data_IF_451435589795
#
_entry.id   IF_451435589795
#
_cell.length_a   1.000
_cell.length_b   1.000
_cell.length_c   1.000
_cell.angle_alpha   90.00
_cell.angle_beta   90.00
_cell.angle_gamma   90.00
#
_symmetry.space_group_name_H-M   'P 1'
#
loop_
_entity.id
_entity.type
_entity.pdbx_description
1 polymer ?
#
# COMPACT_ATOMS: atom_id res chain seq x y z
N UNK A 1 -13.86 0.73 -6.08
CA UNK A 1 -15.03 0.65 -6.37
C UNK A 1 -15.12 0.00 -7.97
N UNK A 2 -16.46 0.03 -8.50
CA UNK A 2 -17.27 -0.65 -9.49
C UNK A 2 -16.37 0.26 -10.70
N UNK A 3 -15.82 1.34 -10.53
CA UNK A 3 -15.08 2.46 -12.10
C UNK A 3 -13.95 2.43 -11.87
N UNK A 4 -13.38 0.97 -11.02
CA UNK A 4 -11.82 1.15 -11.02
C UNK A 4 -11.19 1.99 -10.00
N UNK A 5 -11.94 2.47 -9.03
CA UNK A 5 -10.69 3.90 -8.26
C UNK A 5 -10.77 2.79 -7.08
N UNK A 6 -9.60 2.39 -6.12
CA UNK A 6 -9.13 2.00 -5.60
C UNK A 6 -8.30 2.99 -4.25
N UNK A 7 -9.04 2.79 -2.86
CA UNK A 7 -8.02 3.50 -1.60
C UNK A 7 -7.39 2.44 -0.65
N UNK A 8 -6.83 2.86 -0.10
CA UNK A 8 -5.90 2.53 0.84
C UNK A 8 -5.59 3.32 2.30
N UNK A 9 -5.91 2.60 3.37
CA UNK A 9 -5.65 3.51 4.59
C UNK A 9 -4.52 3.30 5.50
N UNK A 10 -2.93 3.87 5.89
CA UNK A 10 -2.20 3.52 6.28
C UNK A 10 -1.97 4.50 7.36
N UNK A 11 -1.43 3.72 8.48
CA UNK A 11 -1.06 4.36 9.83
C UNK A 11 0.03 5.67 9.50
N UNK A 12 -0.42 6.71 10.11
CA UNK A 12 0.48 7.80 10.02
C UNK A 12 0.82 8.41 11.53
N UNK A 13 1.01 8.00 12.17
CA UNK A 13 1.40 8.13 13.99
C UNK A 13 2.05 9.37 14.27
N UNK A 14 1.47 10.13 14.92
CA UNK A 14 2.83 11.37 15.34
C UNK A 14 2.52 11.99 14.35
N UNK A 15 2.32 11.96 12.76
CA UNK A 15 2.35 13.15 12.10
C UNK A 15 0.83 13.64 11.70
N UNK A 16 0.15 12.83 11.16
CA UNK A 16 -1.88 12.61 11.23
C UNK A 16 -2.15 13.74 11.92
N UNK A 17 -2.84 14.78 11.31
CA UNK A 17 -3.24 15.77 12.61
C UNK A 17 -4.56 16.44 11.80
N UNK A 18 -6.20 16.18 12.00
CA UNK A 18 -6.76 16.30 11.50
C UNK A 18 -7.85 17.60 12.35
N UNK A 19 -8.33 18.69 11.77
CA UNK A 19 -8.50 19.74 12.10
C UNK A 19 -10.40 20.10 12.55
N UNK A 20 -10.74 21.22 13.67
CA UNK A 20 -12.15 21.60 13.34
C UNK A 20 -12.25 21.62 12.19
N UNK A 21 -14.09 21.54 12.26
CA UNK A 21 -14.91 21.24 11.21
C UNK A 21 -14.68 23.11 10.43
N UNK A 22 -14.35 23.12 9.24
CA UNK A 22 -14.74 24.46 8.33
C UNK A 22 -15.73 24.57 7.31
N UNK A 23 -16.23 26.49 7.71
CA UNK A 23 -16.99 26.40 6.73
C UNK A 23 -16.71 26.52 5.52
N UNK A 24 -17.59 26.01 4.19
CA UNK A 24 -17.46 26.24 3.23
C UNK A 24 -16.51 24.78 2.36
N UNK A 25 -16.35 23.82 3.62
CA UNK A 25 -15.45 22.88 3.14
C UNK A 25 -16.13 21.43 3.01
N UNK A 26 -16.10 20.36 2.09
CA UNK A 26 -16.45 19.29 2.81
C UNK A 26 -15.62 18.69 4.01
N UNK A 27 -16.51 18.53 4.83
CA UNK A 27 -15.89 18.15 6.09
C UNK A 27 -15.98 16.65 6.07
N UNK A 28 -15.20 15.72 6.36
CA UNK A 28 -15.31 14.32 6.55
C UNK A 28 -14.18 13.84 7.47
N UNK A 29 -14.58 12.64 8.19
CA UNK A 29 -13.93 11.89 9.20
C UNK A 29 -13.26 10.85 8.42
N UNK A 30 -12.02 10.60 9.44
CA UNK A 30 -10.98 9.84 8.57
C UNK A 30 -11.40 8.23 8.42
N UNK A 31 -12.76 7.93 9.11
CA UNK A 31 -13.01 6.72 8.78
C UNK A 31 -14.69 6.27 8.01
N UNK A 32 -14.80 7.86 7.23
CA UNK A 32 -15.37 8.07 6.20
C UNK A 32 -14.82 8.37 5.04
N UNK A 33 -13.79 8.83 5.02
CA UNK A 33 -12.83 9.19 3.84
C UNK A 33 -13.21 8.46 2.68
N UNK A 34 -12.57 6.67 3.07
CA UNK A 34 -12.48 5.81 1.97
C UNK A 34 -14.42 5.51 1.34
N UNK A 35 -15.68 5.22 1.77
CA UNK A 35 -15.97 5.33 1.31
C UNK A 35 -17.63 6.49 0.95
N UNK A 36 -17.06 7.65 1.03
CA UNK A 36 -16.88 8.77 0.53
C UNK A 36 -17.01 9.38 -0.72
N UNK A 37 -15.58 9.11 -1.24
CA UNK A 37 -14.52 8.63 -2.11
C UNK A 37 -14.90 8.21 -2.89
N UNK A 38 -15.05 6.49 -2.89
CA UNK A 38 -15.77 5.55 -3.60
C UNK A 38 -17.05 5.11 -3.98
N UNK A 39 -17.48 6.36 -3.07
CA UNK A 39 -19.25 6.81 -3.68
C UNK A 39 -19.23 7.59 -4.20
N UNK A 40 -18.32 8.91 -4.61
CA UNK A 40 -18.40 9.47 -4.92
C UNK A 40 -17.51 10.28 -6.39
N UNK A 41 -16.76 9.28 -6.12
CA UNK A 41 -15.92 9.47 -7.71
C UNK A 41 -15.82 8.22 -8.41
N UNK A 42 -15.64 8.38 -9.70
CA UNK A 42 -15.32 7.34 -10.80
C UNK A 42 -13.55 7.24 -10.59
N UNK A 43 -12.95 8.22 -10.91
CA UNK A 43 -11.82 8.42 -11.19
C UNK A 43 -10.89 9.28 -10.48
N UNK A 44 -9.81 8.91 -10.32
CA UNK A 44 -8.74 9.47 -9.58
C UNK A 44 -8.47 11.16 -9.83
N UNK A 45 -8.98 11.35 -11.07
CA UNK A 45 -8.91 13.28 -11.10
C UNK A 45 -10.18 13.90 -10.38
N UNK A 46 -11.33 12.91 -10.52
CA UNK A 46 -12.38 13.16 -9.84
C UNK A 46 -12.02 13.58 -8.08
N UNK A 47 -11.44 11.98 -7.64
CA UNK A 47 -10.75 12.02 -6.53
C UNK A 47 -10.20 13.38 -5.63
N UNK A 48 -9.19 13.89 -6.62
CA UNK A 48 -8.41 14.85 -6.13
C UNK A 48 -8.80 15.93 -6.35
N UNK A 49 -10.09 16.31 -7.22
CA UNK A 49 -10.64 17.26 -7.48
C UNK A 49 -11.62 17.78 -5.93
N UNK A 50 -12.20 16.79 -5.92
CA UNK A 50 -13.18 16.95 -4.44
C UNK A 50 -12.04 16.90 -2.89
N UNK A 51 -10.98 16.20 -3.19
CA UNK A 51 -10.34 16.02 -1.79
C UNK A 51 -9.60 17.60 -1.78
N UNK A 52 -9.64 18.62 -3.00
CA UNK A 52 -8.96 19.96 -3.18
C UNK A 52 -9.94 20.71 -2.14
N UNK A 53 -11.00 20.53 -1.87
CA UNK A 53 -12.48 21.12 -0.89
C UNK A 53 -12.58 20.09 0.03
N UNK A 54 -11.52 19.50 0.53
CA UNK A 54 -12.26 18.26 1.73
C UNK A 54 -11.10 18.77 2.92
N UNK A 55 -11.85 18.24 3.92
CA UNK A 55 -11.35 19.00 5.64
C UNK A 55 -11.60 17.89 6.08
N UNK A 56 -10.59 17.07 6.78
CA UNK A 56 -10.35 15.93 7.42
C UNK A 56 -10.59 16.59 9.27
N UNK A 57 -11.89 15.88 9.46
CA UNK A 57 -12.35 16.67 11.40
C UNK A 57 -11.85 15.59 12.06
N UNK A 58 -11.80 16.15 13.37
CA UNK A 58 -11.00 15.11 14.38
C UNK A 58 -12.34 14.56 15.30
N UNK A 59 -13.33 14.03 14.59
CA UNK A 59 -14.23 13.51 14.92
C UNK A 59 -14.10 12.03 15.50
N UNK A 60 -14.13 11.53 16.40
CA UNK A 60 -14.02 10.12 16.66
C UNK A 60 -15.22 9.21 16.40
N UNK A 61 -14.89 7.80 15.82
CA UNK A 61 -16.32 7.03 15.73
C UNK A 61 -17.00 6.83 16.71
N UNK A 62 -16.56 6.94 17.76
CA UNK A 62 -17.17 6.62 19.34
C UNK A 62 -16.22 6.96 20.18
N UNK A 63 -16.74 6.92 21.66
CA UNK A 63 -15.62 6.93 23.02
C UNK A 63 -15.21 5.62 23.08
N UNK A 64 -15.36 4.67 22.34
CA UNK A 64 -14.72 3.48 22.43
C UNK A 64 -13.72 3.11 21.14
N UNK A 65 -13.98 4.23 19.85
CA UNK A 65 -13.38 4.24 18.61
C UNK A 65 -12.57 5.49 18.40
N UNK A 66 -11.86 5.79 19.00
CA UNK A 66 -10.78 7.35 19.00
C UNK A 66 -10.85 6.92 17.51
N UNK A 67 -10.32 8.33 16.82
CA UNK A 67 -9.63 8.80 15.66
C UNK A 67 -8.63 8.02 15.17
N UNK A 68 -8.10 6.96 14.34
CA UNK A 68 -6.81 6.18 13.91
C UNK A 68 -5.99 7.50 13.22
N UNK A 69 -4.78 7.73 13.50
CA UNK A 69 -4.11 8.69 12.80
C UNK A 69 -3.63 7.92 11.26
N UNK A 70 -4.32 8.05 10.28
CA UNK A 70 -3.92 7.43 9.20
C UNK A 70 -3.38 8.54 7.63
N UNK A 71 -3.13 8.22 6.96
CA UNK A 71 -2.60 8.53 5.58
C UNK A 71 -3.28 7.62 4.89
N UNK A 72 -3.74 7.79 3.32
CA UNK A 72 -4.24 7.20 2.31
C UNK A 72 -3.21 7.36 0.86
N UNK A 73 -3.33 6.14 0.06
CA UNK A 73 -3.21 5.96 -1.25
C UNK A 73 -4.36 6.09 -2.11
N UNK A 74 -4.61 6.21 -3.05
CA UNK A 74 -5.90 6.34 -3.80
C UNK A 74 -5.03 6.21 -5.20
N UNK A 75 -5.29 5.52 -5.86
CA UNK A 75 -5.07 5.05 -7.38
C UNK A 75 -6.19 4.30 -8.27
N UNK A 76 -5.93 4.76 -9.28
CA UNK A 76 -6.81 4.22 -10.58
C UNK A 76 -6.08 3.92 -11.86
N UNK A 77 -6.51 3.06 -12.60
CA UNK A 77 -5.57 2.63 -14.34
C UNK A 77 -4.46 4.10 -14.22
N UNK A 78 -4.85 5.45 -14.26
CA UNK A 78 -3.50 6.49 -14.52
C UNK A 78 -2.68 6.70 -13.72
N UNK A 79 -3.01 6.59 -12.30
CA UNK A 79 -1.84 6.21 -11.49
C UNK A 79 -2.02 6.46 -10.35
N UNK A 80 -1.92 7.11 -9.25
CA UNK A 80 -1.83 7.47 -8.07
C UNK A 80 -1.27 8.55 -7.10
N UNK A 81 -1.76 8.91 -6.27
CA UNK A 81 -1.80 10.02 -5.32
C UNK A 81 -1.55 9.55 -4.00
N UNK A 82 -0.96 10.32 -2.95
CA UNK A 82 -1.04 10.23 -1.52
C UNK A 82 -1.94 11.98 -0.55
N UNK A 83 -2.83 11.19 0.32
CA UNK A 83 -3.18 12.36 0.88
C UNK A 83 -3.11 11.92 2.11
N UNK A 84 -2.11 13.44 2.88
CA UNK A 84 -2.07 13.37 3.61
C UNK A 84 -2.37 14.65 4.82
N UNK A 85 -3.10 14.56 6.03
CA UNK A 85 -4.09 15.41 6.99
C UNK A 85 -2.64 15.81 8.09
N UNK A 86 -1.99 17.29 7.83
CA UNK A 86 -0.96 17.72 8.80
C UNK A 86 -1.21 18.88 9.42
N UNK A 87 -0.25 19.33 10.67
CA UNK A 87 -0.57 20.31 10.67
C UNK A 87 -0.66 21.48 10.55
N UNK A 88 0.11 21.54 9.25
CA UNK A 88 -0.42 22.92 7.88
C UNK A 88 -1.70 22.58 6.95
N UNK A 89 -2.14 21.60 7.46
CA UNK A 89 -3.27 21.50 6.42
C UNK A 89 -2.99 20.00 5.88
N UNK A 90 -4.41 19.48 4.50
CA UNK A 90 -4.45 18.56 3.68
C UNK A 90 -3.66 19.01 2.77
N UNK A 91 -2.50 18.03 2.33
CA UNK A 91 -1.79 18.25 0.64
C UNK A 91 -2.27 16.81 0.34
N UNK A 92 -2.17 16.66 -0.73
CA UNK A 92 -2.27 15.67 -2.17
C UNK A 92 -1.18 15.59 -2.92
N UNK A 93 -0.57 14.56 -2.91
CA UNK A 93 0.91 14.51 -3.44
C UNK A 93 0.52 13.74 -4.97
N UNK A 94 1.60 13.70 -6.02
CA UNK A 94 1.33 12.61 -6.80
C UNK A 94 2.63 11.15 -6.77
N UNK A 95 2.20 10.46 -6.81
CA UNK A 95 2.45 9.43 -6.30
C UNK A 95 3.48 8.66 -7.64
N UNK A 96 5.21 9.02 -8.16
CA UNK A 96 5.24 7.78 -8.97
C UNK A 96 5.53 6.64 -9.31
N UNK A 97 5.74 6.52 -7.03
CA UNK A 97 6.47 4.99 -7.32
C UNK A 97 5.15 4.21 -7.00
N UNK A 98 3.53 4.75 -6.89
CA UNK A 98 2.78 3.88 -6.43
C UNK A 98 2.49 3.08 -5.28
N UNK A 99 3.84 3.22 -4.00
CA UNK A 99 3.99 3.33 -2.99
C UNK A 99 3.74 3.95 -1.89
N UNK A 100 3.22 3.03 -0.91
CA UNK A 100 3.08 4.26 0.35
C UNK A 100 3.26 3.32 1.79
N UNK A 101 3.89 3.66 2.66
CA UNK A 101 4.26 2.39 3.61
C UNK A 101 3.63 3.73 4.88
N UNK A 102 4.41 3.81 5.78
CA UNK A 102 3.32 4.68 6.87
C UNK A 102 4.92 6.33 7.11
N UNK A 103 4.96 6.32 8.44
CA UNK A 103 6.17 7.49 8.82
C UNK A 103 7.49 7.00 7.66
N UNK A 104 8.26 8.19 7.71
CA UNK A 104 7.91 9.57 7.36
C UNK A 104 6.85 10.02 6.44
N UNK A 105 6.33 11.63 6.55
CA UNK A 105 5.58 12.28 5.53
C UNK A 105 5.93 11.60 3.57
N UNK A 106 5.34 11.58 3.36
CA UNK A 106 5.52 11.11 1.93
C UNK A 106 6.47 11.43 1.26
N UNK A 107 6.72 12.90 0.81
CA UNK A 107 8.02 13.91 0.38
C UNK A 107 9.19 13.63 0.77
N UNK A 108 9.06 13.38 2.16
CA UNK A 108 10.56 12.65 2.60
C UNK A 108 10.44 11.04 2.82
N UNK A 109 9.75 10.38 2.46
CA UNK A 109 9.93 8.95 1.88
C UNK A 109 10.45 8.86 0.61
N UNK A 110 9.73 9.73 -0.88
CA UNK A 110 10.10 10.28 -1.83
C UNK A 110 12.08 10.63 -1.92
N UNK A 111 12.08 11.73 -1.01
CA UNK A 111 13.65 11.90 -1.17
C UNK A 111 14.52 11.40 -0.81
N UNK A 112 14.46 10.27 0.06
CA UNK A 112 15.00 8.91 0.50
C UNK A 112 15.26 8.41 -0.46
N UNK A 113 14.69 7.83 -1.62
CA UNK A 113 14.95 7.39 -2.48
C UNK A 113 16.33 7.82 -3.78
N UNK A 114 17.21 8.86 -3.49
CA UNK A 114 18.31 9.68 -3.73
C UNK A 114 19.41 8.72 -3.45
N UNK A 115 19.17 8.42 -2.10
CA UNK A 115 20.24 7.75 -1.22
C UNK A 115 20.42 6.11 -1.74
N UNK A 116 19.52 5.85 -3.04
CA UNK A 116 19.42 4.38 -3.60
C UNK A 116 19.70 4.29 -4.90
N UNK A 117 19.92 5.40 -5.97
CA UNK A 117 19.87 5.66 -7.06
C UNK A 117 20.94 5.22 -7.73
N UNK A 118 21.65 3.98 -7.55
CA UNK A 118 22.72 3.29 -7.81
C UNK A 118 21.96 1.76 -7.81
N UNK A 119 21.01 1.55 -7.03
CA UNK A 119 19.97 0.19 -7.48
C UNK A 119 19.95 0.21 -8.71
N UNK A 120 19.74 -1.09 -8.92
CA UNK A 120 19.68 -1.19 -10.63
C UNK A 120 19.42 -3.12 -10.45
N UNK A 121 18.27 -3.49 -11.29
CA UNK A 121 18.41 -5.08 -11.56
C UNK A 121 19.52 -5.49 -12.43
N UNK A 122 20.38 -5.10 -12.92
CA UNK A 122 21.56 -5.25 -13.38
C UNK A 122 22.80 -5.33 -12.93
N UNK A 123 23.82 -6.12 -13.01
CA UNK A 123 25.11 -6.05 -12.47
C UNK A 123 25.65 -4.70 -12.67
N UNK A 124 26.39 -4.38 -11.78
CA UNK A 124 26.85 -3.12 -12.22
C UNK A 124 28.59 -3.06 -12.84
N UNK A 125 28.88 -2.57 -13.80
CA UNK A 125 30.53 -1.84 -13.74
C UNK A 125 31.12 -1.86 -12.71
N UNK A 126 32.33 -2.21 -12.81
CA UNK A 126 33.36 -1.90 -12.02
C UNK A 126 33.77 -0.67 -11.72
N UNK A 127 33.55 0.17 -11.01
CA UNK A 127 33.80 1.31 -10.48
C UNK A 127 34.49 1.98 -9.09
N UNK A 128 34.88 1.00 -8.70
CA UNK A 128 35.59 1.03 -7.15
C UNK A 128 36.79 1.81 -7.39
N UNK A 129 38.03 1.49 -8.21
CA UNK A 129 39.03 2.09 -8.37
C UNK A 129 39.40 1.69 -9.99
N UNK A 130 40.36 2.05 -10.54
CA UNK A 130 41.14 1.95 -11.78
C UNK A 130 42.03 0.74 -11.46
N UNK A 131 42.30 -0.05 -12.39
CA UNK A 131 42.84 -1.07 -12.40
C UNK A 131 43.15 -2.37 -11.59
N UNK A 132 41.72 -2.33 -10.58
CA UNK A 132 41.02 -3.52 -9.86
C UNK A 132 40.29 -4.17 -10.19
N UNK A 133 40.71 -5.70 -10.66
CA UNK A 133 40.30 -6.68 -11.02
C UNK A 133 38.92 -6.92 -9.47
N UNK A 134 37.75 -7.00 -9.69
CA UNK A 134 36.81 -7.47 -9.22
C UNK A 134 35.62 -8.17 -9.82
N UNK A 135 35.82 -9.56 -10.09
CA UNK A 135 35.13 -10.67 -11.33
C UNK A 135 33.34 -10.30 -10.12
N UNK A 136 32.38 -10.78 -10.96
CA UNK A 136 31.51 -11.04 -10.50
C UNK A 136 31.07 -12.35 -10.02
N UNK A 137 30.66 -12.75 -8.37
CA UNK A 137 30.55 -13.69 -7.74
C UNK A 137 29.26 -14.03 -7.60
N UNK A 138 28.20 -13.36 -7.86
CA UNK A 138 27.03 -13.42 -7.99
C UNK A 138 25.96 -12.65 -8.89
N UNK A 139 24.66 -13.39 -9.01
CA UNK A 139 23.89 -12.69 -9.25
C UNK A 139 23.41 -11.49 -8.53
N UNK A 140 22.28 -10.56 -9.00
CA UNK A 140 21.64 -9.66 -8.22
C UNK A 140 22.93 -8.37 -7.41
N UNK A 141 23.81 -7.85 -7.44
CA UNK A 141 24.76 -7.23 -7.23
C UNK A 141 23.94 -5.87 -7.43
N UNK A 142 23.36 -5.54 -8.75
CA UNK A 142 22.78 -4.43 -8.48
C UNK A 142 21.48 -3.69 -7.95
N UNK A 143 21.55 -4.64 -7.04
CA UNK A 143 20.92 -4.44 -5.21
C UNK A 143 21.31 -4.38 -3.96
N UNK A 144 22.69 -4.59 -4.22
CA UNK A 144 23.73 -4.26 -2.97
C UNK A 144 23.28 -3.07 -2.66
N UNK A 145 22.91 -3.21 -1.28
CA UNK A 145 22.38 -2.19 -0.46
C UNK A 145 20.92 -1.90 -0.36
N UNK A 146 19.87 -2.26 -0.55
CA UNK A 146 18.76 -2.43 -1.07
C UNK A 146 18.22 -2.96 0.62
N UNK A 147 17.88 -2.41 1.32
CA UNK A 147 17.10 -2.18 2.65
C UNK A 147 16.45 -3.33 3.20
N UNK A 148 16.95 -4.19 4.13
CA UNK A 148 16.49 -5.37 3.88
C UNK A 148 15.38 -5.20 5.43
N UNK A 149 15.50 -4.30 6.57
CA UNK A 149 14.98 -3.99 7.57
C UNK A 149 13.27 -3.91 7.66
N UNK A 150 12.99 -3.70 8.49
CA UNK A 150 11.02 -3.94 8.73
C UNK A 150 10.59 -2.30 9.26
N UNK A 151 11.72 -1.75 9.36
CA UNK A 151 10.84 0.17 9.47
C UNK A 151 10.45 0.27 7.65
N UNK A 152 9.81 1.49 8.42
CA UNK A 152 8.69 2.00 7.25
C UNK A 152 9.01 2.53 6.09
N UNK A 153 10.50 3.24 6.20
CA UNK A 153 11.38 4.06 5.23
C UNK A 153 11.72 3.00 4.49
N UNK A 154 12.52 1.75 5.17
CA UNK A 154 13.10 0.80 4.08
C UNK A 154 12.35 -0.53 3.39
N UNK A 155 10.93 -0.49 4.17
CA UNK A 155 10.15 -0.79 2.93
C UNK A 155 9.42 -0.56 2.33
N UNK A 156 9.22 1.19 2.64
CA UNK A 156 9.21 1.74 1.10
C UNK A 156 9.97 1.88 0.23
N UNK A 157 10.99 1.70 0.19
CA UNK A 157 12.41 1.66 -0.34
C UNK A 157 12.58 0.39 -1.61
N UNK A 158 12.21 -0.48 -0.41
CA UNK A 158 12.07 -2.00 -0.98
C UNK A 158 11.04 -2.24 -2.12
N UNK A 159 9.79 -1.43 -1.49
CA UNK A 159 8.57 -2.57 -2.13
C UNK A 159 8.58 -1.47 -3.61
N UNK A 160 9.05 -0.16 -3.67
CA UNK A 160 9.32 0.79 -4.78
C UNK A 160 10.42 0.21 -6.10
N UNK A 161 11.71 -0.07 -5.38
CA UNK A 161 12.61 -1.19 -6.25
C UNK A 161 12.05 -2.20 -6.61
N UNK A 162 11.07 -3.35 -6.09
CA UNK A 162 10.71 -4.31 -6.47
C UNK A 162 9.59 -4.16 -7.82
N UNK A 163 8.68 -3.53 -7.12
CA UNK A 163 7.21 -2.85 -7.63
C UNK A 163 7.88 -2.37 -9.50
N UNK A 164 8.54 -1.40 -8.89
CA UNK A 164 9.18 -0.46 -10.74
C UNK A 164 9.63 -1.61 -11.21
N UNK A 165 10.56 -2.52 -10.94
CA UNK A 165 11.36 -3.73 -12.25
C UNK A 165 10.90 -5.02 -11.82
N UNK A 166 9.74 -5.05 -11.72
CA UNK A 166 8.64 -6.77 -11.67
C UNK A 166 8.51 -6.36 -12.88
N UNK A 167 8.30 -7.54 -13.12
CA UNK A 167 7.53 -7.86 -15.11
C UNK A 167 6.25 -8.78 -14.32
N UNK A 168 5.52 -8.19 -14.82
CA UNK A 168 4.03 -9.10 -14.66
C UNK A 168 4.29 -9.83 -16.45
N UNK A 169 2.96 -11.24 -16.24
CA UNK A 169 3.15 -11.90 -17.66
C UNK A 169 2.22 -11.29 -17.73
N UNK A 170 0.86 -11.88 -18.96
CA UNK A 170 -0.22 -11.03 -19.62
C UNK A 170 -1.06 -11.48 -19.26
N UNK A 171 -1.43 -12.63 -18.93
CA UNK A 171 -2.57 -13.39 -17.72
C UNK A 171 -3.33 -12.44 -16.55
N UNK A 172 -4.21 -12.66 -16.52
CA UNK A 172 -4.39 -12.06 -14.71
C UNK A 172 -4.03 -12.85 -13.49
N UNK A 173 -3.92 -14.22 -13.61
CA UNK A 173 -3.33 -15.06 -12.75
C UNK A 173 -1.51 -14.77 -12.43
N UNK A 174 -0.88 -14.64 -13.76
CA UNK A 174 0.49 -14.12 -13.67
C UNK A 174 0.41 -13.02 -13.06
N UNK A 175 -0.63 -11.88 -13.64
CA UNK A 175 -0.43 -10.65 -13.08
C UNK A 175 -0.40 -10.42 -11.36
N UNK A 176 -1.93 -11.43 -10.82
CA UNK A 176 -2.27 -11.68 -9.46
C UNK A 176 -1.00 -11.72 -8.99
N UNK A 177 -0.10 -13.24 -9.24
CA UNK A 177 0.77 -13.81 -8.81
C UNK A 177 1.87 -12.83 -8.45
N UNK A 178 2.34 -12.20 -9.68
CA UNK A 178 3.32 -10.93 -9.50
C UNK A 178 2.97 -10.08 -8.33
N UNK A 179 1.86 -9.48 -8.81
CA UNK A 179 1.45 -8.42 -6.88
C UNK A 179 1.77 -9.27 -5.51
N UNK A 180 1.30 -10.30 -5.67
CA UNK A 180 1.71 -10.95 -4.20
C UNK A 180 3.06 -11.09 -4.01
N UNK A 181 3.88 -11.25 -4.91
CA UNK A 181 5.36 -11.53 -4.90
C UNK A 181 6.18 -10.36 -4.54
N UNK A 182 5.72 -8.95 -4.97
CA UNK A 182 5.81 -7.53 -4.88
C UNK A 182 5.34 -7.46 -3.05
N UNK A 183 4.41 -7.80 -2.80
CA UNK A 183 4.11 -7.41 -1.32
C UNK A 183 4.72 -8.57 -0.50
N UNK A 184 4.87 -9.56 -0.62
CA UNK A 184 5.69 -10.05 0.20
C UNK A 184 7.45 -9.88 -0.03
N UNK A 185 7.74 -9.09 -0.65
CA UNK A 185 8.93 -8.32 -0.54
C UNK A 185 9.15 -7.63 1.19
N UNK A 186 8.33 -7.05 1.57
CA UNK A 186 7.82 -6.34 3.03
C UNK A 186 6.99 -6.83 3.45
N UNK A 187 6.52 -7.95 3.53
CA UNK A 187 6.10 -9.07 4.47
C UNK A 187 6.85 -8.86 5.65
N UNK A 188 5.79 -8.94 7.10
CA UNK A 188 6.16 -8.92 8.28
C UNK A 188 6.18 -10.05 9.48
N UNK A 189 7.53 -10.81 9.32
CA UNK A 189 6.93 -12.07 9.99
C UNK A 189 7.31 -12.04 11.59
N UNK A 190 6.26 -13.07 12.07
CA UNK A 190 6.07 -13.25 13.41
C UNK A 190 7.70 -13.35 14.33
N UNK A 191 7.96 -12.20 15.04
CA UNK A 191 9.37 -12.41 15.65
C UNK A 191 9.70 -12.00 15.47
N UNK A 192 10.42 -11.02 14.38
CA UNK A 192 10.68 -10.32 14.04
C UNK A 192 10.79 -8.42 13.51
N UNK A 193 9.29 -8.03 14.37
CA UNK A 193 9.10 -7.27 15.15
C UNK A 193 8.20 -7.39 16.14
N UNK A 194 9.13 -6.91 17.46
CA UNK A 194 8.45 -6.88 18.95
C UNK A 194 7.96 -5.67 19.17
N UNK A 195 6.53 -5.69 20.14
CA UNK A 195 6.20 -4.70 20.61
C UNK A 195 6.11 -4.84 21.73
N UNK A 196 5.44 -4.05 22.60
CA UNK A 196 5.01 -4.24 23.93
C UNK A 196 4.29 -4.77 24.46
N UNK A 197 4.53 -5.79 25.93
CA UNK A 197 4.03 -7.26 26.09
C UNK A 197 3.78 -7.78 25.51
N UNK A 198 5.25 -8.71 24.84
CA UNK A 198 5.75 -9.29 24.10
C UNK A 198 4.35 -9.79 22.95
N UNK A 199 4.03 -9.08 22.26
CA UNK A 199 3.22 -8.88 20.89
C UNK A 199 4.34 -8.72 19.84
N UNK A 200 3.72 -9.05 18.69
CA UNK A 200 4.45 -9.15 17.56
C UNK A 200 3.71 -8.16 16.46
N UNK A 201 4.64 -7.51 15.57
CA UNK A 201 3.87 -6.79 14.20
C UNK A 201 3.96 -7.52 13.41
N UNK A 202 3.00 -8.11 12.91
CA UNK A 202 2.86 -9.41 11.69
C UNK A 202 2.01 -8.70 10.55
N UNK A 203 2.08 -9.45 9.28
CA UNK A 203 1.46 -9.11 8.14
C UNK A 203 -0.07 -10.01 8.26
N UNK A 204 -1.00 -9.25 8.99
CA UNK A 204 -2.45 -10.18 9.18
C UNK A 204 -2.73 -10.37 7.81
N UNK A 205 -2.84 -10.05 6.80
CA UNK A 205 -3.27 -10.39 5.43
C UNK A 205 -2.54 -9.40 4.24
N UNK A 206 -2.89 -9.75 3.22
CA UNK A 206 -2.20 -9.03 2.23
C UNK A 206 -3.43 -9.42 0.77
N UNK A 207 -3.82 -8.45 0.18
CA UNK A 207 -5.05 -8.20 -0.76
C UNK A 207 -4.50 -7.32 -2.05
N UNK A 208 -5.12 -7.65 -3.26
CA UNK A 208 -4.80 -7.37 -4.28
C UNK A 208 -5.97 -7.32 -5.01
N UNK A 209 -6.19 -5.93 -5.36
CA UNK A 209 -7.35 -5.80 -6.26
C UNK A 209 -7.47 -5.83 -8.12
N UNK A 210 -8.15 -6.73 -8.60
CA UNK A 210 -8.12 -6.06 -10.23
C UNK A 210 -9.21 -5.24 -10.22
N UNK A 211 -8.84 -3.87 -10.37
CA UNK A 211 -9.43 -3.05 -10.82
C UNK A 211 -10.71 -2.31 -11.96
N UNK A 212 -10.31 -3.28 -13.37
CA UNK A 212 -10.56 -3.50 -14.21
C UNK A 212 -11.65 -4.37 -14.00
N UNK A 213 -11.93 -5.79 -13.21
CA UNK A 213 -12.53 -6.65 -13.42
C UNK A 213 -13.70 -6.83 -11.91
N UNK A 214 -13.13 -6.28 -10.86
CA UNK A 214 -13.53 -6.00 -9.57
C UNK A 214 -13.46 -7.25 -8.55
N UNK A 215 -12.70 -7.94 -9.45
CA UNK A 215 -12.15 -8.98 -8.26
C UNK A 215 -10.96 -8.76 -6.95
N UNK A 216 -11.77 -9.14 -5.73
CA UNK A 216 -10.43 -8.57 -4.92
C UNK A 216 -10.11 -9.64 -4.34
N UNK A 217 -8.76 -10.21 -4.31
CA UNK A 217 -7.89 -11.28 -3.71
C UNK A 217 -7.20 -10.93 -2.45
N UNK A 218 -6.82 -11.86 -1.94
CA UNK A 218 -6.11 -12.22 -0.38
C UNK A 218 -5.36 -12.94 -0.28
N UNK A 219 -4.18 -13.25 0.42
CA UNK A 219 -3.77 -14.34 1.84
C UNK A 219 -4.09 -14.05 2.76
N UNK A 220 -4.19 -14.93 3.65
CA UNK A 220 -4.13 -14.24 5.23
C UNK A 220 -2.42 -15.03 5.67
N UNK A 221 -2.25 -14.61 7.10
CA UNK A 221 -0.70 -14.89 7.66
C UNK A 221 -1.21 -16.45 7.84
N UNK A 222 -2.13 -17.10 7.89
CA UNK A 222 -2.21 -18.48 9.01
C UNK A 222 -2.72 -19.22 6.99
N UNK A 223 -2.70 -18.74 5.98
CA UNK A 223 -3.02 -19.36 5.15
C UNK A 223 -2.42 -18.71 3.53
N UNK A 224 -1.77 -19.09 2.76
CA UNK A 224 -0.88 -18.44 1.39
C UNK A 224 -1.84 -19.05 0.24
N UNK A 225 -2.92 -19.40 0.62
CA UNK A 225 -3.66 -19.78 -0.75
C UNK A 225 -4.22 -18.56 -1.11
N UNK A 226 -4.69 -18.13 -2.40
CA UNK A 226 -4.93 -16.78 -2.71
C UNK A 226 -6.24 -17.43 -3.24
N UNK A 227 -7.29 -16.72 -1.99
CA UNK A 227 -8.85 -16.33 -2.80
C UNK A 227 -9.05 -15.01 -3.01
N UNK A 228 -10.48 -15.29 -3.63
CA UNK A 228 -10.71 -14.24 -4.31
C UNK A 228 -12.05 -14.32 -4.05
N UNK A 229 -13.11 -12.86 -4.49
CA UNK A 229 -14.20 -12.38 -4.37
C UNK A 229 -14.10 -11.60 -5.57
N UNK A 230 -15.44 -11.70 -6.20
CA UNK A 230 -15.79 -11.33 -7.65
C UNK A 230 -17.19 -10.65 -7.26
N UNK A 231 -16.84 -9.23 -7.20
CA UNK A 231 -18.12 -8.30 -7.09
C UNK A 231 -19.20 -8.14 -7.90
N UNK A 232 -18.90 -8.63 -9.43
CA UNK A 232 -19.74 -9.10 -10.48
C UNK A 232 -21.03 -10.02 -10.26
N UNK A 233 -20.55 -11.53 -8.99
CA UNK A 233 -21.30 -12.08 -8.72
C UNK A 233 -22.13 -12.50 -7.63
N UNK A 234 -22.69 -10.47 -7.37
CA UNK A 234 -22.85 -10.39 -6.11
C UNK A 234 -24.65 -8.99 -7.19
N UNK A 235 -24.98 -9.29 -6.10
CA UNK A 235 -26.28 -8.58 -6.45
C UNK A 235 -25.91 -6.78 -5.97
N UNK A 236 -25.14 -6.52 -6.85
CA UNK A 236 -24.29 -4.93 -6.15
C UNK A 236 -25.60 -4.16 -5.80
N UNK A 237 -26.71 -3.94 -6.25
CA UNK A 237 -27.83 -3.37 -6.29
C UNK A 237 -29.23 -3.76 -5.17
N UNK A 238 -28.40 -4.38 -4.69
CA UNK A 238 -28.87 -5.38 -2.70
C UNK A 238 -28.61 -4.33 -1.66
N UNK A 239 -29.60 -4.27 -0.73
CA UNK A 239 -29.91 -3.58 0.25
C UNK A 239 -29.07 -4.77 1.32
N UNK A 240 -28.79 -5.35 1.51
CA UNK A 240 -27.95 -6.30 2.31
C UNK A 240 -26.37 -6.32 2.21
N UNK A 241 -25.50 -6.87 3.28
CA UNK A 241 -24.29 -6.71 3.50
C UNK A 241 -24.12 -8.12 2.98
N UNK A 242 -23.09 -8.80 1.97
CA UNK A 242 -22.63 -9.58 1.76
C UNK A 242 -21.32 -10.22 2.88
N UNK A 243 -21.22 -11.43 3.09
CA UNK A 243 -20.02 -11.00 4.34
C UNK A 243 -19.44 -12.44 3.68
N UNK A 244 -18.13 -12.58 3.56
CA UNK A 244 -17.49 -13.65 3.40
C UNK A 244 -16.45 -13.95 4.64
N UNK A 245 -16.17 -15.07 5.10
CA UNK A 245 -15.22 -15.11 6.46
C UNK A 245 -13.79 -15.23 5.66
N UNK A 246 -12.50 -14.66 6.21
CA UNK A 246 -11.43 -15.07 5.82
C UNK A 246 -10.97 -16.27 6.08
N UNK A 247 -10.53 -16.98 5.15
CA UNK A 247 -10.04 -18.33 4.96
C UNK A 247 -8.94 -18.30 5.69
N UNK A 248 -8.92 -19.28 6.92
CA UNK A 248 -7.98 -19.21 7.61
C UNK A 248 -7.55 -20.97 8.00
N UNK A 249 -6.23 -21.30 8.18
CA UNK A 249 -5.65 -22.70 8.10
C UNK A 249 -4.86 -22.52 6.94
N UNK A 250 -2.95 -23.44 6.85
CA UNK A 250 -2.71 -23.13 5.77
C UNK A 250 -3.18 -24.54 5.26
N UNK A 251 -3.25 -24.56 3.63
CA UNK A 251 -3.68 -25.79 3.03
C UNK A 251 -2.16 -26.41 2.01
N UNK A 252 -2.04 -27.23 2.73
CA UNK A 252 -0.98 -27.95 1.99
C UNK A 252 -1.63 -29.19 0.77
N UNK A 253 -0.90 -28.93 -0.16
CA UNK A 253 -1.52 -30.26 -1.37
C UNK A 253 -0.60 -31.12 -1.27
N UNK A 254 -0.75 -32.69 -0.41
CA UNK A 254 0.30 -33.44 -0.75
C UNK A 254 0.64 -33.96 -2.19
N UNK A 255 1.73 -34.32 -2.98
CA UNK A 255 1.76 -34.92 -4.58
C UNK A 255 1.73 -36.19 -4.46
N UNK A 256 2.05 -37.12 -3.45
CA UNK A 256 2.00 -38.17 -3.29
C UNK A 256 0.75 -38.95 -2.50
#
# INVERSE_FOLDING_TARGET
NECGLGIAGLNFVGNAVYHPAAEGKNNVTQFELIPWLLGSCATLAEARTLLEKANIVNIPFSDQLPFAQLHWLIADKTGSIVVESTADGLHIYDNPTGVLTNNPPFPQQLFALNNYRALSPRTPAVAFADGLDLPVYSRGLGALGLPGDLSSQSRFVRAAFVRMNAKSGSGEAESVGQFFHILHAVEQQRGCCELDGGKYEITLYTSCCNADRGIYYYTTYGNHQITAVDMHRENLDGDRLVRYPLVQGEQIALQN
#
